data_IF_297020843961
#
_entry.id   IF_297020843961
#
_cell.length_a   1.000
_cell.length_b   1.000
_cell.length_c   1.000
_cell.angle_alpha   90.00
_cell.angle_beta   90.00
_cell.angle_gamma   90.00
#
_symmetry.space_group_name_H-M   'P 1'
#
loop_
_entity.id
_entity.type
_entity.pdbx_description
1 polymer ?
#
# COMPACT_ATOMS: atom_id res chain seq x y z
N UNK A 1 15.27 -16.14 19.22
CA UNK A 1 14.87 -14.50 18.81
C UNK A 1 14.43 -14.64 17.83
N UNK A 2 13.18 -14.54 17.49
CA UNK A 2 12.00 -14.80 16.43
C UNK A 2 13.08 -13.42 15.41
N UNK A 3 13.95 -13.67 14.55
CA UNK A 3 13.96 -12.84 13.57
C UNK A 3 12.56 -12.12 13.20
N UNK A 4 12.66 -10.49 13.43
CA UNK A 4 11.20 -9.73 13.29
C UNK A 4 11.09 -9.69 11.49
N UNK A 5 10.21 -8.72 11.54
CA UNK A 5 9.75 -8.73 10.01
C UNK A 5 10.09 -7.87 9.25
N UNK A 6 11.79 -7.19 9.32
CA UNK A 6 12.65 -6.76 9.24
C UNK A 6 12.90 -7.19 7.61
N UNK A 7 13.10 -6.38 7.06
CA UNK A 7 13.35 -6.66 5.45
C UNK A 7 14.35 -6.08 4.85
N UNK A 8 15.04 -5.09 5.21
CA UNK A 8 16.05 -4.08 4.49
C UNK A 8 16.93 -4.88 4.23
N UNK A 9 17.32 -3.88 2.87
CA UNK A 9 18.37 -5.08 2.15
C UNK A 9 17.90 -6.12 1.80
N UNK A 10 17.24 -6.63 1.56
CA UNK A 10 16.92 -8.15 1.55
C UNK A 10 15.36 -8.28 -0.02
N UNK A 11 15.45 -6.87 -0.17
CA UNK A 11 14.46 -6.92 -1.52
C UNK A 11 15.26 -5.99 -2.36
N UNK A 12 14.70 -6.49 -3.50
CA UNK A 12 14.92 -4.99 -4.80
C UNK A 12 14.05 -4.10 -4.94
N UNK A 13 14.16 -2.91 -5.35
CA UNK A 13 13.01 -2.02 -5.83
C UNK A 13 12.47 -2.32 -6.95
N UNK A 14 11.26 -2.36 -7.37
CA UNK A 14 10.40 -1.89 -9.05
C UNK A 14 11.25 -1.41 -9.70
N UNK A 15 11.33 -1.88 -11.06
CA UNK A 15 11.63 -0.83 -11.77
C UNK A 15 11.27 0.47 -11.52
N UNK A 16 11.58 1.76 -12.28
CA UNK A 16 11.21 3.06 -12.26
C UNK A 16 9.95 3.17 -13.44
N UNK A 17 9.75 2.35 -14.04
CA UNK A 17 8.81 2.28 -15.02
C UNK A 17 7.83 1.51 -14.25
N UNK A 18 6.62 2.72 -14.04
CA UNK A 18 5.27 2.15 -13.15
C UNK A 18 4.48 0.99 -13.87
N UNK A 19 4.49 -0.20 -12.78
CA UNK A 19 3.55 -1.43 -13.13
C UNK A 19 1.99 -0.73 -13.07
N UNK A 20 1.15 -1.65 -14.03
CA UNK A 20 0.03 -1.50 -13.65
C UNK A 20 -0.50 -2.73 -13.20
N UNK A 21 -1.03 -3.15 -11.69
CA UNK A 21 -1.37 -4.30 -11.33
C UNK A 21 -2.31 -4.91 -12.08
N UNK A 22 -3.45 -4.39 -12.49
CA UNK A 22 -4.18 -4.78 -13.41
C UNK A 22 -3.69 -5.70 -14.28
N UNK A 23 -2.41 -5.62 -15.00
CA UNK A 23 -1.71 -6.21 -16.41
C UNK A 23 -1.81 -7.82 -15.54
N UNK A 24 -1.50 -8.77 -16.37
CA UNK A 24 -1.32 -9.97 -16.42
C UNK A 24 -0.26 -10.55 -15.87
N UNK A 25 0.11 -11.50 -14.81
CA UNK A 25 0.99 -11.85 -14.18
C UNK A 25 2.37 -10.75 -13.28
N UNK A 26 1.83 -8.95 -13.35
CA UNK A 26 2.20 -8.23 -12.72
C UNK A 26 1.69 -8.22 -10.82
N UNK A 27 0.83 -8.61 -10.83
CA UNK A 27 0.26 -8.85 -9.25
C UNK A 27 1.49 -10.06 -8.75
N UNK A 28 1.62 -11.33 -9.33
CA UNK A 28 2.71 -11.75 -9.02
C UNK A 28 4.10 -11.20 -8.28
N UNK A 29 4.56 -10.55 -10.10
CA UNK A 29 5.77 -9.93 -10.47
C UNK A 29 6.12 -9.23 -8.85
N UNK A 30 5.46 -8.51 -8.18
CA UNK A 30 5.26 -7.47 -7.38
C UNK A 30 5.47 -8.14 -5.86
N UNK A 31 4.20 -9.39 -5.91
CA UNK A 31 4.50 -9.59 -4.54
C UNK A 31 5.90 -10.40 -4.45
N UNK A 32 6.29 -11.13 -5.77
CA UNK A 32 7.46 -12.20 -5.47
C UNK A 32 8.81 -11.15 -5.29
N UNK A 33 8.69 -9.47 -5.42
CA UNK A 33 9.44 -8.79 -5.25
C UNK A 33 9.63 -8.16 -4.17
N UNK A 34 8.69 -7.01 -3.61
CA UNK A 34 8.32 -6.36 -2.56
C UNK A 34 7.49 -7.74 -1.75
N UNK A 35 7.21 -8.30 -1.45
CA UNK A 35 6.68 -9.18 -0.66
C UNK A 35 7.71 -10.02 0.38
N UNK A 36 7.26 -10.03 1.55
CA UNK A 36 8.58 -10.52 2.63
C UNK A 36 7.87 -11.23 3.86
N UNK A 37 8.11 -12.62 4.07
CA UNK A 37 7.65 -13.67 4.65
C UNK A 37 6.11 -13.75 4.49
N UNK A 38 5.85 -13.58 3.16
CA UNK A 38 4.40 -13.55 3.29
C UNK A 38 3.09 -11.93 3.25
N UNK A 39 3.78 -10.77 3.73
CA UNK A 39 3.50 -9.64 4.28
C UNK A 39 3.46 -8.62 3.12
N UNK A 40 2.80 -7.60 2.63
CA UNK A 40 3.46 -6.39 2.31
C UNK A 40 2.53 -5.16 2.74
N UNK A 41 3.20 -3.84 2.55
CA UNK A 41 2.26 -3.09 3.34
C UNK A 41 2.17 -2.07 1.88
N UNK A 42 0.71 -1.87 1.76
CA UNK A 42 -0.01 -0.74 0.60
C UNK A 42 -0.16 0.36 1.57
N UNK A 43 0.20 1.48 0.36
CA UNK A 43 -0.63 2.71 0.56
C UNK A 43 -0.50 3.45 -0.49
N UNK A 44 -1.51 4.26 -0.56
CA UNK A 44 -1.70 5.32 -1.76
C UNK A 44 -0.95 6.59 -1.42
N UNK A 45 -0.70 6.76 -2.33
CA UNK A 45 0.51 8.52 -2.50
C UNK A 45 0.48 8.90 -4.56
N UNK A 46 -0.15 10.03 -4.61
CA UNK A 46 0.17 10.81 -5.60
C UNK A 46 1.63 11.83 -5.76
N UNK A 47 1.26 12.41 -6.68
CA UNK A 47 2.46 13.62 -6.95
C UNK A 47 2.32 14.15 -5.41
N UNK A 48 0.82 14.84 -5.60
CA UNK A 48 0.92 16.17 -4.77
C UNK A 48 1.26 15.49 -3.34
N UNK A 49 0.49 14.36 -2.85
CA UNK A 49 1.11 13.61 -1.66
C UNK A 49 2.67 13.33 -1.43
N UNK A 50 3.29 13.58 -2.41
CA UNK A 50 4.64 13.15 -2.53
C UNK A 50 5.58 13.13 -1.69
N UNK A 51 5.71 14.36 -0.67
CA UNK A 51 6.64 15.02 0.17
C UNK A 51 5.84 13.80 1.57
N UNK A 52 4.87 13.60 2.18
CA UNK A 52 3.70 12.42 3.14
C UNK A 52 4.23 11.19 2.33
N UNK A 53 3.96 10.66 1.17
CA UNK A 53 4.25 9.30 0.87
C UNK A 53 6.20 9.08 1.26
N UNK A 54 7.03 10.12 0.69
CA UNK A 54 8.08 10.06 1.36
C UNK A 54 8.79 9.77 2.77
N UNK A 55 8.29 10.70 3.89
CA UNK A 55 8.01 10.70 4.94
C UNK A 55 7.52 9.48 5.56
N UNK A 56 6.77 8.77 4.94
CA UNK A 56 6.12 6.87 5.29
C UNK A 56 7.22 6.44 4.93
N UNK A 57 7.82 6.45 3.94
CA UNK A 57 8.69 5.54 3.19
C UNK A 57 9.98 5.77 4.21
N UNK A 58 10.63 6.43 4.46
CA UNK A 58 11.99 7.07 5.48
C UNK A 58 11.49 6.65 6.84
N UNK A 59 10.00 6.93 7.60
CA UNK A 59 9.74 5.92 8.84
C UNK A 59 9.76 4.25 8.51
N UNK A 60 9.38 4.02 7.36
CA UNK A 60 9.06 2.21 7.16
C UNK A 60 10.39 2.13 7.05
N UNK A 61 11.37 2.47 6.61
CA UNK A 61 13.12 2.17 6.63
C UNK A 61 13.37 2.30 8.15
N UNK A 62 13.36 2.95 8.17
CA UNK A 62 14.16 3.14 9.87
C UNK A 62 13.66 2.18 10.96
N UNK A 63 12.98 1.25 10.83
CA UNK A 63 12.17 0.83 11.72
C UNK A 63 12.17 -0.61 11.07
N UNK A 64 13.21 -0.90 9.63
CA UNK A 64 13.34 -2.04 9.15
C UNK A 64 12.50 -3.18 8.29
N UNK A 65 11.23 -1.89 7.87
CA UNK A 65 10.24 -2.28 6.82
C UNK A 65 10.92 -1.57 5.38
N UNK A 66 10.62 -2.78 4.82
CA UNK A 66 11.24 -2.58 3.43
C UNK A 66 10.41 -3.14 1.98
N UNK A 67 9.25 -3.89 2.65
CA UNK A 67 8.16 -4.80 2.42
C UNK A 67 7.11 -3.78 1.67
N UNK A 68 6.75 -2.78 1.32
CA UNK A 68 6.28 -1.55 0.99
C UNK A 68 5.98 -1.42 -0.61
N UNK A 69 4.63 -1.04 -1.24
CA UNK A 69 4.48 -0.45 -2.05
C UNK A 69 3.57 0.44 -2.18
N UNK A 70 3.92 1.82 -2.99
CA UNK A 70 3.54 3.25 -3.44
C UNK A 70 2.24 2.90 -4.43
N UNK A 71 1.16 3.06 -3.89
CA UNK A 71 -0.02 2.96 -5.33
C UNK A 71 -0.13 4.47 -5.36
N UNK A 72 0.42 4.49 -6.46
CA UNK A 72 -0.42 5.95 -7.25
C UNK A 72 -1.56 5.72 -8.24
N UNK A 73 -2.18 6.85 -8.69
CA UNK A 73 -3.47 6.60 -9.28
C UNK A 73 -3.12 6.53 -10.53
N UNK A 74 -1.87 7.03 -11.27
CA UNK A 74 -1.20 6.93 -12.85
C UNK A 74 0.16 6.58 -13.01
N UNK A 75 0.42 6.20 -13.79
CA UNK A 75 1.64 5.87 -14.51
C UNK A 75 2.93 7.15 -14.22
N UNK A 76 1.91 7.92 -14.50
CA UNK A 76 2.93 9.55 -14.94
C UNK A 76 2.91 9.47 -13.10
N UNK A 77 2.24 10.17 -11.90
CA UNK A 77 2.37 10.44 -10.95
C UNK A 77 3.56 9.48 -10.25
N UNK A 78 3.71 8.29 -10.48
CA UNK A 78 4.50 7.43 -10.16
C UNK A 78 6.16 7.70 -10.81
N UNK A 79 5.85 7.96 -11.86
CA UNK A 79 6.96 8.44 -12.84
C UNK A 79 7.80 10.29 -12.49
N UNK A 80 6.56 10.50 -11.85
CA UNK A 80 7.01 12.24 -10.87
C UNK A 80 7.47 11.89 -9.38
N UNK A 81 6.87 11.31 -8.87
CA UNK A 81 7.28 10.57 -7.31
C UNK A 81 8.99 10.12 -7.52
N UNK A 82 9.02 9.59 -8.62
CA UNK A 82 10.70 8.75 -9.11
C UNK A 82 11.41 9.66 -8.95
N UNK A 83 11.09 10.84 -10.24
CA UNK A 83 12.29 12.34 -10.47
C UNK A 83 12.22 13.58 -9.34
N UNK A 84 10.86 13.34 -8.04
CA UNK A 84 11.60 13.91 -7.02
C UNK A 84 12.06 13.21 -5.77
N UNK A 85 12.31 11.84 -6.01
CA UNK A 85 12.90 11.12 -4.91
C UNK A 85 14.26 11.23 -5.41
N UNK A 86 14.27 11.49 -6.81
CA UNK A 86 16.47 11.09 -7.45
C UNK A 86 17.25 12.27 -6.83
N UNK A 87 17.09 12.54 -5.91
CA UNK A 87 18.01 13.31 -5.46
C UNK A 87 18.38 12.67 -4.38
N UNK A 88 17.44 11.84 -3.32
CA UNK A 88 17.77 11.09 -2.22
C UNK A 88 18.66 9.67 -2.72
N UNK A 89 18.14 9.43 -4.33
CA UNK A 89 19.17 8.36 -4.89
C UNK A 89 20.64 8.79 -5.07
N UNK A 90 20.79 9.68 -5.10
CA UNK A 90 21.79 10.62 -5.84
C UNK A 90 22.93 11.07 -5.46
N UNK A 91 22.07 11.74 -4.45
CA UNK A 91 23.25 12.57 -2.97
C UNK A 91 22.93 11.76 -1.90
N UNK A 92 22.40 10.83 -1.34
CA UNK A 92 21.93 10.45 0.07
C UNK A 92 22.06 9.18 -0.21
N UNK A 93 22.61 8.24 -1.50
CA UNK A 93 22.31 7.18 -1.28
C UNK A 93 21.33 5.69 -1.06
N UNK A 94 20.04 6.41 -0.92
CA UNK A 94 18.62 5.90 -0.78
C UNK A 94 18.36 5.00 -2.03
N UNK A 95 17.77 3.74 -1.54
CA UNK A 95 17.39 2.90 -2.58
C UNK A 95 16.14 3.43 -3.33
N UNK A 96 15.90 3.26 -4.61
CA UNK A 96 14.98 3.63 -5.50
C UNK A 96 13.45 3.47 -4.50
N UNK A 97 12.55 3.97 -5.11
CA UNK A 97 10.95 3.91 -4.52
C UNK A 97 10.32 2.43 -5.32
N UNK A 98 9.06 1.87 -4.76
CA UNK A 98 8.26 1.08 -5.49
C UNK A 98 7.13 1.81 -5.54
N UNK A 99 6.96 2.05 -6.63
CA UNK A 99 5.55 1.82 -7.15
C UNK A 99 4.88 1.71 -8.17
N UNK A 100 3.87 1.48 -8.11
CA UNK A 100 2.94 0.67 -9.19
C UNK A 100 1.69 1.89 -9.01
N UNK A 101 0.92 1.20 -10.18
CA UNK A 101 -0.65 1.81 -10.34
C UNK A 101 -1.66 0.53 -11.00
N UNK A 102 -2.92 0.95 -10.79
CA UNK A 102 -3.49 0.42 -11.34
C UNK A 102 -4.68 0.95 -12.45
N UNK A 103 -4.91 0.70 -13.39
CA UNK A 103 -5.49 1.09 -14.69
C UNK A 103 -7.69 0.58 -14.50
N UNK A 104 -7.72 -0.12 -13.91
CA UNK A 104 -8.84 -1.03 -13.35
C UNK A 104 -9.99 -0.24 -12.79
N UNK A 105 -9.63 0.12 -11.60
CA UNK A 105 -10.59 0.63 -11.16
C UNK A 105 -11.15 2.17 -11.74
N UNK A 106 -10.79 2.99 -11.96
CA UNK A 106 -10.71 3.66 -13.26
C UNK A 106 -11.95 4.01 -14.20
N UNK A 107 -11.95 2.13 -14.70
CA UNK A 107 -12.61 1.49 -16.09
C UNK A 107 -13.43 0.97 -15.88
N UNK A 108 -13.66 0.53 -14.39
CA UNK A 108 -14.82 -0.68 -14.21
C UNK A 108 -15.72 0.53 -13.99
N UNK A 109 -16.94 -0.34 -14.48
CA UNK A 109 -19.06 0.37 -14.57
C UNK A 109 -19.17 0.40 -13.45
N UNK A 110 -19.12 -0.13 -12.76
CA UNK A 110 -19.55 0.20 -11.67
C UNK A 110 -19.16 1.53 -10.69
N UNK A 111 -18.36 2.07 -11.13
CA UNK A 111 -17.69 3.07 -10.67
C UNK A 111 -18.96 4.58 -11.04
N UNK A 112 -19.65 4.16 -12.68
CA UNK A 112 -20.17 5.06 -13.58
C UNK A 112 -21.43 5.52 -11.75
N UNK A 113 -21.77 5.17 -11.24
CA UNK A 113 -23.01 5.27 -10.28
C UNK A 113 -22.56 6.55 -9.34
N UNK A 114 -20.98 6.55 -9.44
CA UNK A 114 -20.47 7.61 -8.50
C UNK A 114 -19.72 8.83 -9.03
N UNK A 115 -19.61 8.52 -10.41
CA UNK A 115 -19.38 10.01 -11.33
C UNK A 115 -20.53 10.69 -11.99
N UNK A 116 -20.74 11.66 -10.97
CA UNK A 116 -22.12 12.82 -11.45
C UNK A 116 -22.07 13.08 -12.67
N UNK A 117 -22.83 13.18 -13.62
CA UNK A 117 -22.67 13.52 -14.69
C UNK A 117 -22.25 14.81 -15.32
N UNK A 118 -22.51 15.90 -14.60
CA UNK A 118 -22.45 17.51 -14.42
C UNK A 118 -21.46 18.06 -14.43
N UNK A 119 -20.65 17.88 -13.13
CA UNK A 119 -19.13 17.80 -12.30
C UNK A 119 -18.41 16.82 -12.29
N UNK A 120 -17.24 17.17 -13.00
CA UNK A 120 -16.25 16.43 -12.12
C UNK A 120 -15.49 16.60 -11.20
N UNK A 121 -16.00 16.17 -10.11
CA UNK A 121 -15.59 16.14 -8.88
C UNK A 121 -14.02 16.07 -8.58
N UNK A 122 -13.49 16.63 -8.45
CA UNK A 122 -11.78 16.40 -8.00
C UNK A 122 -11.95 15.21 -6.84
N UNK A 123 -12.91 15.62 -5.81
CA UNK A 123 -12.83 14.39 -5.00
C UNK A 123 -13.62 12.76 -5.33
N UNK A 124 -13.89 12.73 -6.34
CA UNK A 124 -14.67 11.77 -7.01
C UNK A 124 -13.58 10.69 -7.27
N UNK A 125 -12.38 11.29 -8.16
CA UNK A 125 -11.66 10.88 -8.66
C UNK A 125 -10.44 10.36 -7.65
N UNK A 126 -10.21 11.16 -6.44
CA UNK A 126 -9.85 10.79 -5.31
C UNK A 126 -10.42 9.33 -4.30
N UNK A 127 -11.97 9.51 -4.14
CA UNK A 127 -12.19 8.31 -3.72
C UNK A 127 -12.35 6.78 -4.65
N UNK A 128 -12.06 6.97 -5.87
CA UNK A 128 -11.75 5.85 -7.02
C UNK A 128 -10.29 5.64 -6.39
N UNK A 129 -9.32 6.73 -6.27
CA UNK A 129 -8.02 6.20 -6.16
C UNK A 129 -7.75 5.65 -4.61
N UNK A 130 -8.42 6.28 -3.72
CA UNK A 130 -8.43 5.53 -2.38
C UNK A 130 -9.28 3.99 -2.39
N UNK A 131 -10.06 3.65 -3.45
CA UNK A 131 -10.18 2.42 -3.48
C UNK A 131 -9.97 1.51 -3.79
N UNK A 132 -8.63 1.77 -4.98
CA UNK A 132 -7.80 1.19 -5.83
C UNK A 132 -7.26 0.66 -4.75
N UNK A 133 -6.41 0.39 -3.93
CA UNK A 133 -6.29 0.26 -2.51
C UNK A 133 -6.78 -1.55 -2.53
N UNK A 134 -8.11 -1.11 -2.19
CA UNK A 134 -9.12 -2.46 -1.98
C UNK A 134 -8.60 -3.50 -3.16
N UNK A 135 -8.87 -2.77 -4.18
CA UNK A 135 -8.68 -3.82 -5.47
C UNK A 135 -6.93 -4.50 -5.32
N UNK A 136 -6.37 -3.66 -5.41
CA UNK A 136 -5.07 -3.81 -5.32
C UNK A 136 -4.64 -4.66 -4.44
N UNK A 137 -4.99 -4.83 -3.34
CA UNK A 137 -5.08 -5.49 -1.60
C UNK A 137 -5.87 -7.19 -2.02
N UNK A 138 -6.89 -7.21 -2.86
CA UNK A 138 -7.23 -8.36 -3.23
C UNK A 138 -6.21 -9.28 -4.25
N UNK A 139 -5.79 -8.17 -5.66
CA UNK A 139 -4.88 -8.58 -5.98
C UNK A 139 -3.76 -9.83 -5.57
N UNK A 140 -3.07 -9.01 -4.73
CA UNK A 140 -2.08 -9.44 -4.27
C UNK A 140 -2.09 -10.45 -3.18
N UNK A 141 -3.00 -10.31 -2.14
CA UNK A 141 -3.71 -11.55 -1.53
C UNK A 141 -4.03 -12.86 -2.58
N UNK A 142 -4.28 -12.96 -3.85
CA UNK A 142 -4.31 -14.09 -4.49
C UNK A 142 -2.51 -14.35 -4.78
N UNK A 143 -2.01 -13.82 -4.98
CA UNK A 143 -0.60 -14.09 -4.92
C UNK A 143 0.52 -14.93 -3.80
N UNK A 144 -0.18 -14.55 -2.83
CA UNK A 144 -0.03 -15.33 -0.92
C UNK A 144 0.84 -14.21 -0.33
N UNK A 145 0.05 -13.13 0.03
CA UNK A 145 0.41 -12.24 0.91
C UNK A 145 -0.61 -11.55 1.55
N UNK A 146 -0.18 -11.17 2.99
CA UNK A 146 -1.11 -10.69 3.97
C UNK A 146 -0.74 -9.29 3.45
N UNK A 147 -1.39 -8.24 3.48
CA UNK A 147 -1.62 -6.88 2.85
C UNK A 147 -1.87 -5.91 4.41
N UNK A 148 -0.69 -5.70 4.57
CA UNK A 148 -1.35 -3.64 5.59
C UNK A 148 -1.51 -2.48 4.98
N UNK A 149 -2.39 -2.20 4.78
CA UNK A 149 -3.31 -1.17 4.12
C UNK A 149 -3.22 0.11 5.23
N UNK A 150 -1.98 1.39 4.73
CA UNK A 150 -2.11 2.62 5.54
C UNK A 150 -2.82 3.44 4.80
N UNK A 151 -3.07 4.41 5.25
CA UNK A 151 -2.87 5.80 4.81
C UNK A 151 -1.44 6.56 5.60
N UNK A 152 -1.23 7.32 4.54
CA UNK A 152 0.34 7.98 4.75
C UNK A 152 0.40 9.24 5.87
N UNK A 153 -0.40 9.67 6.49
CA UNK A 153 -0.64 10.48 7.61
C UNK A 153 -0.17 9.68 8.78
N UNK A 154 -0.08 8.17 8.90
CA UNK A 154 0.09 7.21 9.88
C UNK A 154 1.42 7.35 9.97
N UNK A 155 1.65 6.85 11.54
CA UNK A 155 2.74 6.99 12.29
C UNK A 155 3.07 5.65 12.63
N UNK A 156 3.85 4.80 12.09
CA UNK A 156 4.31 3.20 12.94
C UNK A 156 5.16 3.73 14.45
N UNK A 157 4.27 3.26 15.58
CA UNK A 157 5.12 3.39 16.65
C UNK A 157 6.07 2.10 17.31
N UNK A 158 5.93 1.32 16.64
CA UNK A 158 7.08 -0.17 16.88
C UNK A 158 6.36 -1.27 15.90
N UNK A 159 6.81 -2.58 16.31
CA UNK A 159 6.85 -3.75 15.13
C UNK A 159 5.28 -3.81 14.97
N UNK A 160 4.45 -3.61 13.86
CA UNK A 160 2.91 -3.64 14.09
C UNK A 160 2.51 -5.13 13.66
N UNK A 161 3.44 -5.98 13.21
CA UNK A 161 3.44 -7.52 12.78
C UNK A 161 3.43 -8.53 14.02
N UNK A 162 4.15 -8.05 15.17
CA UNK A 162 3.81 -8.29 16.71
C UNK A 162 2.84 -8.57 17.15
N UNK A 163 2.12 -7.50 16.68
CA UNK A 163 0.83 -7.23 17.24
C UNK A 163 -0.48 -7.99 16.68
N UNK A 164 -0.19 -7.64 15.49
CA UNK A 164 -0.88 -8.48 14.13
C UNK A 164 -1.08 -9.65 13.81
N UNK A 165 -0.11 -10.62 14.46
CA UNK A 165 0.02 -11.88 14.49
C UNK A 165 0.10 -12.64 15.51
N UNK A 166 -0.42 -11.80 16.59
CA UNK A 166 -0.52 -12.52 18.26
C UNK A 166 -2.17 -12.58 18.31
N UNK A 167 -2.72 -13.63 19.35
CA UNK A 167 -3.99 -13.56 19.65
C UNK A 167 -4.56 -11.99 20.33
N UNK A 168 -6.01 -11.91 20.15
CA UNK A 168 -6.89 -12.48 18.97
C UNK A 168 -7.05 -12.04 17.85
N UNK A 169 -6.01 -11.14 17.49
CA UNK A 169 -5.91 -10.55 15.60
C UNK A 169 -5.50 -11.35 14.67
N UNK A 170 -4.39 -12.59 15.42
CA UNK A 170 -3.72 -13.63 14.47
C UNK A 170 -5.12 -14.35 13.91
N UNK A 171 -6.41 -14.66 14.28
CA UNK A 171 -7.64 -15.29 13.88
C UNK A 171 -8.82 -14.27 13.24
N UNK A 172 -8.19 -13.18 13.09
CA UNK A 172 -9.77 -12.29 12.17
C UNK A 172 -8.68 -12.07 10.78
N UNK A 173 -9.29 -12.68 9.63
CA UNK A 173 -9.77 -12.25 8.56
C UNK A 173 -9.16 -10.76 8.09
N UNK A 174 -9.74 -9.65 8.70
CA UNK A 174 -9.94 -8.56 8.96
C UNK A 174 -9.69 -7.97 9.91
N UNK A 175 -8.69 -6.73 10.01
CA UNK A 175 -8.36 -5.76 11.01
C UNK A 175 -8.60 -4.68 10.83
N UNK A 176 -9.66 -4.03 10.88
CA UNK A 176 -9.92 -2.34 10.80
C UNK A 176 -10.17 -1.47 12.11
N UNK A 177 -9.75 -0.25 12.26
CA UNK A 177 -9.55 0.68 13.28
C UNK A 177 -11.39 1.38 13.41
N UNK A 178 -11.46 1.74 14.41
CA UNK A 178 -13.14 2.82 14.49
C UNK A 178 -12.52 3.82 14.25
N UNK A 179 -13.12 4.74 13.93
CA UNK A 179 -12.49 6.09 14.03
C UNK A 179 -12.85 6.35 15.84
N UNK A 180 -12.37 7.43 16.53
CA UNK A 180 -12.43 7.39 18.19
C UNK A 180 -13.52 9.10 18.15
N UNK A 181 -14.02 9.28 17.02
CA UNK A 181 -15.20 10.44 16.76
C UNK A 181 -16.67 9.64 17.31
N UNK A 182 -17.66 11.15 17.41
CA UNK A 182 -18.94 9.99 17.90
C UNK A 182 -19.39 9.25 16.81
N UNK A 183 -19.00 9.46 15.49
CA UNK A 183 -19.96 9.11 14.51
C UNK A 183 -19.65 7.20 14.51
N UNK A 184 -19.04 7.01 15.14
CA UNK A 184 -19.04 5.29 15.52
C UNK A 184 -18.89 4.65 13.70
N UNK A 185 -18.15 5.32 12.79
CA UNK A 185 -17.66 4.97 11.62
C UNK A 185 -16.49 3.85 11.83
N UNK A 186 -16.37 3.26 10.57
CA UNK A 186 -15.08 2.58 10.13
C UNK A 186 -14.15 3.62 10.20
N UNK A 187 -12.62 3.23 10.50
CA UNK A 187 -11.78 4.15 9.90
C UNK A 187 -10.75 3.53 9.12
N UNK A 188 -10.81 3.98 7.82
CA UNK A 188 -10.05 2.85 6.70
C UNK A 188 -8.53 3.43 6.36
N UNK A 189 -7.99 3.86 7.31
CA UNK A 189 -6.57 4.56 7.06
C UNK A 189 -5.93 3.47 7.65
N UNK A 190 -5.95 2.22 8.39
CA UNK A 190 -5.40 0.77 8.90
C UNK A 190 -6.34 0.33 8.54
N UNK A 191 -5.77 -1.17 7.63
CA UNK A 191 -6.86 -2.24 7.33
C UNK A 191 -5.81 -3.50 7.08
N UNK A 192 -5.87 -4.49 8.15
CA UNK A 192 -4.95 -5.27 7.76
C UNK A 192 -5.85 -6.53 6.89
N UNK A 193 -5.46 -7.54 6.03
CA UNK A 193 -6.40 -8.39 5.59
C UNK A 193 -5.04 -9.45 5.57
N UNK A 194 -5.65 -10.39 6.58
CA UNK A 194 -5.31 -11.72 6.92
C UNK A 194 -5.40 -12.83 6.25
N UNK A 195 -4.94 -13.46 5.14
CA UNK A 195 -5.13 -15.00 5.18
C UNK A 195 -4.28 -16.14 5.69
N UNK A 196 -4.35 -15.53 6.60
CA UNK A 196 -3.47 -16.83 7.44
C UNK A 196 -4.43 -17.11 8.56
N UNK A 197 -5.72 -16.07 8.97
CA UNK A 197 -6.81 -15.95 9.93
C UNK A 197 -7.46 -17.60 9.87
N UNK A 198 -7.80 -18.14 8.73
CA UNK A 198 -8.25 -19.30 8.77
C UNK A 198 -7.16 -20.54 8.78
N UNK A 199 -6.09 -20.57 8.98
CA UNK A 199 -5.31 -21.66 9.37
C UNK A 199 -4.80 -21.57 10.75
N UNK A 200 -5.20 -20.39 11.43
CA UNK A 200 -4.90 -20.39 13.02
C UNK A 200 -6.05 -20.59 13.84
N UNK A 201 -6.63 -20.61 13.27
CA UNK A 201 -8.33 -21.99 13.98
C UNK A 201 -8.38 -23.05 14.23
#
# INVERSE_FOLDING_TARGET
MSAAFQSVGQLSPLPREALDIAAAGVPARVAKTRGYRGELILFTADENMAGWGFHFVNQLRRRGHEHWLIMADSADNCAGMHAQWEKMVSSYSEAPLSCAYSSYPKQHSGWAQWTRANHPDKMHQVYIFWATRWWVSLKLMREGLNILSLDVDAVLLGDIYSRLHSPPMVHQDVIITRNDDGSQSLNCGFVYFNRGASRAR
#
